data_IF_290047257015
#
_entry.id   IF_290047257015
#
_cell.length_a   1.000
_cell.length_b   1.000
_cell.length_c   1.000
_cell.angle_alpha   90.00
_cell.angle_beta   90.00
_cell.angle_gamma   90.00
#
_symmetry.space_group_name_H-M   'P 1'
#
loop_
_entity.id
_entity.type
_entity.pdbx_description
1 polymer ?
#
# COMPACT_ATOMS: atom_id res chain seq x y z
N UNK A 1 -4.46 29.30 3.91
CA UNK A 1 -3.53 30.24 4.59
C UNK A 1 -2.68 29.89 5.54
N UNK A 2 -1.69 29.34 5.68
CA UNK A 2 -0.43 29.27 6.08
C UNK A 2 -0.44 27.67 7.33
N UNK A 3 -1.56 26.79 7.17
CA UNK A 3 -1.51 25.19 7.29
C UNK A 3 0.03 24.77 7.02
N UNK A 4 0.51 25.02 5.63
CA UNK A 4 1.68 24.46 5.12
C UNK A 4 2.76 24.55 5.58
N UNK A 5 2.62 26.07 6.78
CA UNK A 5 3.91 26.78 7.14
C UNK A 5 3.44 25.71 8.98
N UNK A 6 2.55 25.72 8.94
CA UNK A 6 2.36 25.00 10.29
C UNK A 6 2.53 23.93 10.67
N UNK A 7 2.37 22.78 9.38
CA UNK A 7 2.99 21.45 9.43
C UNK A 7 4.45 21.37 9.34
N UNK A 8 5.07 22.04 8.60
CA UNK A 8 7.01 22.44 8.50
C UNK A 8 6.85 22.52 10.09
N UNK A 9 6.36 23.41 10.45
CA UNK A 9 6.80 23.87 11.94
C UNK A 9 6.58 22.57 13.42
N UNK A 10 6.03 22.07 12.26
CA UNK A 10 5.12 21.06 13.81
C UNK A 10 6.24 19.80 13.45
N UNK A 11 6.33 19.31 12.29
CA UNK A 11 7.22 18.46 12.01
C UNK A 11 8.71 18.15 12.23
N UNK A 12 9.32 19.61 11.76
CA UNK A 12 10.28 20.10 12.57
C UNK A 12 10.98 19.64 14.14
N UNK A 13 9.67 20.23 15.22
CA UNK A 13 9.44 20.31 16.52
C UNK A 13 9.30 18.73 16.94
N UNK A 14 8.82 18.41 16.40
CA UNK A 14 8.70 16.45 16.86
C UNK A 14 9.93 15.67 15.71
N UNK A 15 11.20 16.06 14.71
CA UNK A 15 11.93 15.19 14.57
C UNK A 15 11.43 14.42 13.43
N UNK A 16 10.23 14.77 13.10
CA UNK A 16 9.70 13.83 11.67
C UNK A 16 10.39 14.57 10.15
N UNK A 17 10.54 14.16 9.33
CA UNK A 17 10.70 14.35 8.25
C UNK A 17 9.88 15.11 7.79
N UNK A 18 9.71 16.50 7.21
CA UNK A 18 9.04 17.50 6.38
C UNK A 18 8.39 16.70 5.37
N UNK A 19 9.55 16.46 4.41
CA UNK A 19 8.86 16.14 3.23
C UNK A 19 8.14 14.96 3.35
N UNK A 20 7.62 13.55 4.04
CA UNK A 20 6.74 13.22 4.18
C UNK A 20 5.89 13.57 4.87
N UNK A 21 5.65 14.05 5.75
CA UNK A 21 4.56 15.33 6.52
C UNK A 21 3.89 16.14 5.10
N UNK A 22 4.75 16.59 4.42
CA UNK A 22 4.22 17.73 3.13
C UNK A 22 3.33 16.50 2.33
N UNK A 23 3.92 14.96 1.87
CA UNK A 23 3.60 14.32 0.88
C UNK A 23 2.62 13.67 1.19
N UNK A 24 2.46 13.60 2.66
CA UNK A 24 1.16 12.81 3.01
C UNK A 24 -0.60 14.22 2.99
N UNK A 25 -0.18 15.52 3.48
CA UNK A 25 -0.81 16.55 2.97
C UNK A 25 -1.23 16.71 1.77
N UNK A 26 -0.43 16.66 0.92
CA UNK A 26 -0.87 17.10 -0.53
C UNK A 26 -1.49 15.27 -1.03
N UNK A 27 -1.43 14.27 -0.67
CA UNK A 27 -2.16 12.96 -0.62
C UNK A 27 -4.15 13.50 -0.35
N UNK A 28 -3.75 13.82 1.13
CA UNK A 28 -5.19 14.33 1.41
C UNK A 28 -5.63 15.60 0.55
N UNK A 29 -4.94 16.20 0.05
CA UNK A 29 -5.63 17.01 -0.65
C UNK A 29 -5.91 16.87 -2.13
N UNK A 30 -5.45 15.88 -2.65
CA UNK A 30 -6.08 15.22 -3.79
C UNK A 30 -7.36 14.63 -3.71
N UNK A 31 -7.25 13.48 -2.33
CA UNK A 31 -8.17 12.69 -2.03
C UNK A 31 -9.81 13.80 -1.76
N UNK A 32 -9.32 14.95 -1.35
CA UNK A 32 -10.75 16.19 -1.12
C UNK A 32 -10.80 16.27 -2.23
N UNK A 33 -10.92 16.61 -3.39
CA UNK A 33 -11.26 17.29 -4.35
C UNK A 33 -12.01 16.45 -5.49
N UNK A 34 -12.25 15.03 -4.76
CA UNK A 34 -13.42 14.50 -5.24
C UNK A 34 -14.92 15.10 -4.37
N UNK A 35 -14.60 15.94 -3.61
CA UNK A 35 -16.20 16.68 -3.03
C UNK A 35 -16.25 17.77 -2.98
N UNK A 36 -17.91 18.11 -3.09
CA UNK A 36 -18.18 19.48 -3.56
C UNK A 36 -18.10 20.53 -2.07
N UNK A 37 -18.29 19.66 -0.77
CA UNK A 37 -17.57 20.11 0.10
C UNK A 37 -17.29 19.50 1.55
N UNK A 38 -16.42 20.13 2.76
CA UNK A 38 -15.64 19.22 3.87
C UNK A 38 -16.97 18.47 4.22
N UNK A 39 -17.99 18.90 4.66
CA UNK A 39 -19.23 17.98 5.11
C UNK A 39 -19.07 16.56 5.00
N UNK A 40 -18.86 16.68 3.19
CA UNK A 40 -19.29 15.57 2.61
C UNK A 40 -18.20 14.48 2.31
N UNK A 41 -17.22 15.08 2.58
CA UNK A 41 -15.73 14.84 2.76
C UNK A 41 -15.59 14.17 4.09
N UNK A 42 -15.80 14.64 5.37
CA UNK A 42 -15.91 14.48 6.49
C UNK A 42 -16.89 13.24 6.57
N UNK A 43 -18.28 13.26 5.96
CA UNK A 43 -18.77 12.04 5.98
C UNK A 43 -18.24 10.71 5.58
N UNK A 44 -17.96 10.81 3.93
CA UNK A 44 -17.11 10.09 3.56
C UNK A 44 -16.00 8.96 4.41
N UNK A 45 -15.34 10.01 5.26
CA UNK A 45 -14.10 9.52 6.22
C UNK A 45 -15.07 8.70 6.95
N UNK A 46 -16.01 9.02 8.03
CA UNK A 46 -16.90 8.38 8.67
C UNK A 46 -17.42 7.14 8.25
N UNK A 47 -17.78 6.76 7.14
CA UNK A 47 -18.22 5.98 6.62
C UNK A 47 -17.71 4.35 6.27
N UNK A 48 -15.84 5.34 6.06
CA UNK A 48 -15.00 4.54 5.65
C UNK A 48 -14.82 3.86 7.13
N UNK A 49 -14.64 4.59 7.55
CA UNK A 49 -14.20 3.98 9.00
C UNK A 49 -14.96 2.94 9.68
N UNK A 50 -16.56 3.30 9.63
CA UNK A 50 -17.56 2.30 9.36
C UNK A 50 -17.66 0.85 9.39
N UNK A 51 -17.23 1.35 7.66
CA UNK A 51 -16.57 0.06 6.79
C UNK A 51 -15.81 -0.65 7.50
N UNK A 52 -15.12 -0.30 7.73
CA UNK A 52 -13.32 -0.64 7.76
C UNK A 52 -13.42 -1.62 9.41
N UNK A 53 -14.13 -1.01 10.25
CA UNK A 53 -14.78 -1.87 11.84
C UNK A 53 -15.34 -2.95 11.60
N UNK A 54 -16.49 -2.66 10.51
CA UNK A 54 -17.38 -3.88 10.48
C UNK A 54 -16.36 -5.18 9.45
N UNK A 55 -15.14 -4.94 8.60
CA UNK A 55 -14.94 -5.31 8.27
C UNK A 55 -13.96 -6.16 8.65
N UNK A 56 -13.37 -5.35 9.81
CA UNK A 56 -12.18 -6.02 10.88
C UNK A 56 -13.26 -7.08 11.96
N UNK A 57 -14.46 -6.50 11.89
CA UNK A 57 -15.16 -7.74 12.93
C UNK A 57 -16.12 -8.78 12.14
N UNK A 58 -15.90 -8.89 11.18
CA UNK A 58 -16.24 -9.89 10.08
C UNK A 58 -15.31 -10.82 9.57
N UNK A 59 -13.88 -10.07 9.84
CA UNK A 59 -12.69 -10.82 9.48
C UNK A 59 -12.50 -11.80 11.02
N UNK A 60 -12.89 -11.44 12.17
CA UNK A 60 -12.61 -12.40 13.57
C UNK A 60 -13.76 -13.05 13.87
N UNK A 61 -14.73 -12.88 13.21
CA UNK A 61 -15.84 -13.78 12.55
C UNK A 61 -15.53 -15.17 11.82
N UNK A 62 -14.88 -14.67 10.28
CA UNK A 62 -15.21 -15.64 9.17
C UNK A 62 -13.69 -16.36 9.88
N UNK A 63 -12.80 -15.98 10.49
CA UNK A 63 -11.65 -17.11 11.15
C UNK A 63 -12.49 -18.49 11.38
N UNK A 64 -13.36 -18.70 11.77
CA UNK A 64 -14.52 -19.79 12.39
C UNK A 64 -15.31 -20.43 10.65
N UNK A 65 -15.19 -19.95 10.14
CA UNK A 65 -16.29 -20.51 8.85
C UNK A 65 -15.23 -20.21 7.68
N UNK A 66 -14.93 -21.12 7.00
CA UNK A 66 -14.80 -21.23 5.55
C UNK A 66 -14.91 -20.06 4.14
N UNK A 67 -15.13 -19.38 4.41
CA UNK A 67 -15.95 -18.48 3.61
C UNK A 67 -15.10 -18.27 2.00
N UNK A 68 -15.63 -18.52 0.89
CA UNK A 68 -15.39 -18.31 -0.11
C UNK A 68 -15.10 -17.28 -0.73
N UNK A 69 -14.05 -16.43 -0.19
CA UNK A 69 -13.99 -15.20 -0.32
C UNK A 69 -12.60 -14.67 -0.79
N UNK A 70 -11.92 -13.46 -1.43
CA UNK A 70 -11.03 -12.65 -2.14
C UNK A 70 -10.31 -12.43 -0.79
N UNK A 71 -9.12 -12.86 -0.46
CA UNK A 71 -8.24 -12.09 0.92
C UNK A 71 -7.31 -11.00 0.04
N UNK A 72 -7.67 -9.59 0.80
CA UNK A 72 -6.85 -8.68 0.49
C UNK A 72 -5.42 -8.78 1.77
N UNK A 73 -4.21 -8.59 1.27
CA UNK A 73 -3.49 -8.28 2.49
C UNK A 73 -2.22 -7.65 2.03
N UNK A 74 -1.67 -7.07 2.91
CA UNK A 74 -0.02 -6.41 2.23
C UNK A 74 0.54 -7.59 2.21
N UNK A 75 2.14 -7.42 1.94
CA UNK A 75 3.14 -8.41 1.71
C UNK A 75 3.68 -8.61 3.22
N UNK A 76 3.84 -8.23 4.10
CA UNK A 76 4.27 -7.90 5.30
C UNK A 76 3.17 -9.29 6.16
N UNK A 77 2.26 -8.84 5.92
CA UNK A 77 0.43 -9.22 6.77
C UNK A 77 0.36 -10.84 6.11
N UNK A 78 1.00 -11.06 4.78
CA UNK A 78 1.22 -12.56 4.81
C UNK A 78 1.67 -13.53 4.95
N UNK A 79 2.71 -13.08 6.13
CA UNK A 79 3.34 -13.82 6.35
C UNK A 79 2.95 -15.02 7.11
N UNK A 80 3.11 -16.74 7.23
CA UNK A 80 2.86 -17.51 7.51
C UNK A 80 1.22 -18.11 6.98
N UNK A 81 0.29 -17.10 6.03
CA UNK A 81 -0.80 -17.25 5.45
C UNK A 81 -0.29 -18.04 4.42
N UNK A 82 -1.34 -18.54 3.85
CA UNK A 82 -1.09 -19.52 1.95
C UNK A 82 -2.34 -19.32 1.12
N UNK A 83 -2.34 -19.31 0.37
CA UNK A 83 -3.64 -19.93 -0.43
C UNK A 83 -3.16 -20.63 -1.93
N UNK A 84 -4.15 -20.64 -2.32
CA UNK A 84 -4.62 -21.48 -3.70
C UNK A 84 -3.52 -20.77 -4.45
N UNK A 85 -4.29 -19.66 -4.78
CA UNK A 85 -4.13 -18.52 -5.63
C UNK A 85 -3.55 -17.23 -4.87
N UNK A 86 -2.78 -16.52 -5.53
CA UNK A 86 -2.15 -15.50 -5.23
C UNK A 86 -2.20 -14.73 -5.91
N UNK A 87 -2.02 -12.81 -6.45
CA UNK A 87 -2.11 -11.79 -7.35
C UNK A 87 -1.45 -10.53 -6.24
N UNK A 88 -0.17 -10.60 -7.54
CA UNK A 88 0.83 -10.01 -6.60
C UNK A 88 0.87 -8.38 -7.73
N UNK A 89 -0.32 -7.53 -7.51
CA UNK A 89 -1.00 -6.03 -8.23
C UNK A 89 0.20 -5.57 -8.60
N UNK A 90 1.08 -4.24 -9.31
CA UNK A 90 1.64 -3.07 -9.36
C UNK A 90 3.45 -3.31 -9.14
N UNK A 91 3.49 -4.22 -9.76
CA UNK A 91 4.76 -5.18 -9.35
C UNK A 91 6.10 -4.23 -10.24
N UNK A 92 6.10 -3.05 -9.57
CA UNK A 92 6.85 -2.13 -10.22
C UNK A 92 7.72 -1.15 -9.57
N UNK A 93 8.94 -0.51 -10.30
CA UNK A 93 9.97 0.30 -9.45
C UNK A 93 9.40 1.27 -8.92
N UNK A 94 10.08 1.76 -7.28
CA UNK A 94 9.08 2.72 -6.68
C UNK A 94 8.08 2.21 -5.98
N UNK A 95 6.81 1.09 -6.26
CA UNK A 95 6.13 0.48 -5.48
C UNK A 95 7.56 -1.05 -5.04
N UNK A 96 7.26 -1.94 -5.50
CA UNK A 96 7.68 -3.27 -5.40
C UNK A 96 9.46 -3.29 -5.61
N UNK A 97 10.58 -2.61 -5.43
CA UNK A 97 11.33 -2.18 -4.23
C UNK A 97 10.04 -0.82 -4.27
N UNK A 98 10.03 -0.61 -2.86
CA UNK A 98 9.53 0.62 -2.36
C UNK A 98 10.39 1.96 -2.68
N UNK A 99 9.99 2.97 -2.78
CA UNK A 99 11.22 4.33 -3.28
C UNK A 99 11.78 4.66 -2.56
N UNK A 100 11.39 4.39 -0.97
CA UNK A 100 12.57 4.53 0.09
C UNK A 100 13.28 3.49 0.45
N UNK A 101 13.07 2.27 -0.22
CA UNK A 101 14.50 1.65 -0.17
C UNK A 101 15.44 1.50 -0.85
N UNK A 102 16.80 2.33 -0.21
CA UNK A 102 17.47 3.41 -1.55
C UNK A 102 19.00 2.81 -0.82
N UNK A 103 18.93 1.82 0.42
CA UNK A 103 20.67 1.22 0.68
C UNK A 103 20.07 -0.48 0.36
N UNK A 104 21.52 -1.02 0.34
CA UNK A 104 21.56 -2.03 0.13
C UNK A 104 21.05 -3.54 0.89
N UNK A 105 20.67 -3.08 1.69
CA UNK A 105 20.07 -3.73 3.11
C UNK A 105 18.47 -3.57 2.85
N UNK A 106 17.75 -2.02 3.03
CA UNK A 106 16.87 -2.26 2.29
C UNK A 106 16.33 -2.68 1.28
N UNK A 107 16.79 -3.01 0.15
CA UNK A 107 16.65 -3.52 -1.23
C UNK A 107 17.16 -4.98 -0.93
N UNK A 108 17.58 -5.50 0.04
CA UNK A 108 17.50 -6.90 0.39
C UNK A 108 16.15 -7.57 1.27
N UNK A 109 15.83 -6.47 2.23
CA UNK A 109 14.82 -6.41 2.72
C UNK A 109 13.45 -6.65 2.28
N UNK A 110 13.39 -5.41 0.84
CA UNK A 110 11.84 -5.90 0.21
C UNK A 110 12.09 -7.10 -0.91
N UNK A 111 13.28 -7.11 -1.31
CA UNK A 111 13.26 -8.65 -1.79
C UNK A 111 12.96 -9.88 -1.28
N UNK A 112 13.35 -9.90 -0.07
CA UNK A 112 13.38 -11.23 0.92
C UNK A 112 11.02 -11.20 1.01
N UNK A 113 10.72 -9.58 1.17
CA UNK A 113 9.40 -9.54 0.82
C UNK A 113 8.65 -9.93 0.21
N UNK A 114 9.02 -9.47 -0.93
CA UNK A 114 8.64 -10.35 -2.33
C UNK A 114 8.97 -11.61 -2.40
N UNK A 115 10.04 -12.26 -2.38
CA UNK A 115 9.81 -13.70 -2.43
C UNK A 115 8.86 -14.39 -0.92
N UNK A 116 8.83 -13.56 -0.01
CA UNK A 116 7.68 -13.91 0.84
C UNK A 116 6.40 -14.19 0.46
N UNK A 117 5.85 -13.15 -0.24
CA UNK A 117 4.52 -12.55 -1.23
C UNK A 117 4.74 -14.13 -2.02
N UNK A 118 5.41 -13.68 -3.11
CA UNK A 118 5.37 -15.16 -4.12
C UNK A 118 5.01 -16.63 -3.15
N UNK A 119 5.91 -16.88 -2.07
CA UNK A 119 5.92 -18.33 -2.00
C UNK A 119 4.38 -19.01 -0.61
N UNK A 120 3.68 -17.83 -0.76
CA UNK A 120 2.41 -17.90 -0.54
C UNK A 120 1.38 -18.51 -1.38
N UNK A 121 1.34 -18.44 -2.49
CA UNK A 121 0.96 -19.17 -3.22
C UNK A 121 1.44 -20.74 -3.47
N UNK A 122 -0.31 -21.10 -3.54
CA UNK A 122 0.25 -23.25 -3.18
C UNK A 122 0.19 -23.85 -4.94
N UNK A 123 -0.96 -22.85 -5.46
CA UNK A 123 -1.38 -23.68 -6.79
C UNK A 123 -0.37 -22.36 -8.27
N UNK A 124 -0.99 -21.17 -7.80
CA UNK A 124 -0.76 -20.46 -8.86
C UNK A 124 0.00 -18.72 -8.52
N UNK A 125 0.73 -18.73 -9.19
CA UNK A 125 0.72 -17.16 -8.91
C UNK A 125 1.12 -15.90 -10.47
N UNK A 126 0.18 -15.28 -9.48
CA UNK A 126 0.23 -13.86 -10.88
C UNK A 126 0.59 -12.87 -10.56
N UNK A 127 1.79 -12.75 -10.96
CA UNK A 127 2.46 -10.92 -10.60
C UNK A 127 1.93 -9.88 -12.03
N UNK A 128 1.41 -8.55 -12.11
CA UNK A 128 1.09 -7.51 -12.97
C UNK A 128 1.91 -6.55 -12.24
N UNK A 129 2.45 -6.52 -13.86
CA UNK A 129 2.59 -5.17 -13.91
C UNK A 129 2.60 -3.96 -14.47
N UNK A 130 2.49 -2.59 -14.32
CA UNK A 130 1.87 -1.46 -15.12
C UNK A 130 3.62 -1.24 -16.35
N UNK A 131 2.96 -1.33 -17.48
CA UNK A 131 3.59 -0.53 -18.56
C UNK A 131 3.60 0.09 -19.56
N UNK A 132 3.70 1.69 -18.83
CA UNK A 132 3.22 2.42 -19.70
C UNK A 132 4.55 3.71 -20.26
N UNK A 133 3.90 4.41 -21.03
CA UNK A 133 5.28 4.63 -22.54
C UNK A 133 4.66 6.07 -21.90
N UNK A 134 3.64 6.49 -21.53
CA UNK A 134 3.38 8.12 -21.87
C UNK A 134 3.16 8.75 -20.51
N UNK A 135 3.79 7.83 -19.24
CA UNK A 135 2.77 8.94 -18.19
C UNK A 135 3.47 8.35 -17.26
N UNK A 136 4.86 9.07 -17.06
CA UNK A 136 5.96 8.94 -16.28
C UNK A 136 6.65 7.62 -15.76
N UNK A 137 7.32 6.75 -16.73
CA UNK A 137 8.33 5.72 -16.77
C UNK A 137 8.10 4.90 -15.61
N UNK A 138 6.61 4.16 -15.40
CA UNK A 138 7.12 3.33 -14.57
C UNK A 138 7.63 1.66 -15.27
N UNK A 139 8.44 1.41 -14.56
CA UNK A 139 9.42 0.56 -14.76
C UNK A 139 8.62 -0.81 -14.46
N UNK A 140 8.72 -1.49 -15.20
CA UNK A 140 8.65 -3.14 -14.19
C UNK A 140 10.01 -3.17 -12.87
N UNK A 141 9.59 -3.77 -11.89
CA UNK A 141 10.31 -4.20 -10.69
C UNK A 141 11.50 -5.31 -11.40
N UNK A 142 12.86 -4.34 -10.96
CA UNK A 142 14.13 -5.02 -10.93
C UNK A 142 13.95 -6.86 -10.39
N UNK A 143 13.16 -6.91 -9.88
CA UNK A 143 13.16 -8.54 -9.01
C UNK A 143 12.49 -8.87 -10.08
N UNK A 144 11.62 -8.92 -10.97
CA UNK A 144 10.89 -9.66 -12.20
C UNK A 144 12.37 -9.95 -12.83
N UNK A 145 13.43 -9.45 -13.10
CA UNK A 145 14.12 -10.06 -13.73
C UNK A 145 15.04 -11.30 -12.94
N UNK A 146 15.24 -11.30 -11.81
CA UNK A 146 15.59 -12.45 -10.69
C UNK A 146 14.69 -13.36 -10.56
N UNK A 147 13.67 -13.66 -11.29
CA UNK A 147 13.05 -14.49 -11.16
C UNK A 147 12.82 -15.58 -12.22
N UNK A 148 13.83 -16.31 -12.22
CA UNK A 148 14.36 -17.76 -12.92
C UNK A 148 13.60 -19.20 -12.98
#
# INVERSE_FOLDING_TARGET
VGYDDYVKKLALERGKDVSHEMEELEELLQLSKGFETIGEWLEHIENYDAIMQEAIRQEESIRQEQIDAVNIVTMHASKGLEWKVVILPDVNEGVVPHKKAVTDDELEEERRMFYVAMTRAKESLFIFYIQEKEAGNLLPSRFLDEIH
#
